data_IF_246412105650
#
_entry.id   IF_246412105650
#
_cell.length_a   1.000
_cell.length_b   1.000
_cell.length_c   1.000
_cell.angle_alpha   90.00
_cell.angle_beta   90.00
_cell.angle_gamma   90.00
#
_symmetry.space_group_name_H-M   'P 1'
#
loop_
_entity.id
_entity.type
_entity.pdbx_description
1 polymer ?
#
# COMPACT_ATOMS: atom_id res chain seq x y z
N UNK A 1 7.55 -1.36 15.87
CA UNK A 1 8.63 -0.91 16.64
C UNK A 1 9.34 -1.96 16.08
N UNK A 2 10.77 -1.17 16.27
CA UNK A 2 12.19 -1.59 15.88
C UNK A 2 12.74 -2.61 17.11
N UNK A 3 13.07 -4.50 16.53
CA UNK A 3 13.94 -4.63 17.09
C UNK A 3 15.01 -4.26 17.52
N UNK A 4 15.55 -4.40 18.85
CA UNK A 4 16.76 -4.29 20.19
C UNK A 4 17.74 -4.74 19.34
N UNK A 5 18.78 -4.04 19.42
CA UNK A 5 20.34 -4.68 19.45
C UNK A 5 20.78 -6.33 19.58
N UNK A 6 20.30 -6.38 20.65
CA UNK A 6 20.10 -7.45 21.31
C UNK A 6 19.15 -8.58 20.90
N UNK A 7 18.26 -8.83 20.32
CA UNK A 7 16.81 -9.33 19.91
C UNK A 7 18.09 -9.78 18.39
N UNK A 8 18.03 -8.86 17.77
CA UNK A 8 18.79 -8.77 16.69
C UNK A 8 20.03 -9.86 16.35
N UNK A 9 20.80 -9.30 17.27
CA UNK A 9 22.41 -10.51 17.82
C UNK A 9 21.83 -11.71 18.01
N UNK A 10 20.53 -12.24 18.98
CA UNK A 10 20.40 -13.29 19.51
C UNK A 10 19.67 -14.05 18.32
N UNK A 11 18.89 -13.36 17.54
CA UNK A 11 18.71 -14.07 16.12
C UNK A 11 19.96 -14.71 15.34
N UNK A 12 20.93 -14.41 15.48
CA UNK A 12 22.35 -14.40 14.66
C UNK A 12 22.29 -14.26 12.99
N UNK A 13 21.35 -13.22 12.22
CA UNK A 13 21.02 -13.05 10.97
C UNK A 13 22.33 -13.00 10.28
N UNK A 14 22.01 -13.15 8.77
CA UNK A 14 23.88 -12.57 8.18
C UNK A 14 23.52 -11.65 7.43
N UNK A 15 22.09 -11.55 7.35
CA UNK A 15 21.96 -10.56 6.43
C UNK A 15 20.36 -9.49 7.14
N UNK A 16 20.29 -8.25 6.87
CA UNK A 16 18.60 -7.36 7.49
C UNK A 16 18.34 -6.63 6.80
N UNK A 17 16.94 -7.40 5.81
CA UNK A 17 16.48 -6.56 4.84
C UNK A 17 15.80 -5.96 5.35
N UNK A 18 15.23 -4.68 5.02
CA UNK A 18 14.82 -3.32 5.50
C UNK A 18 14.10 -2.50 4.28
N UNK A 19 12.76 -2.60 3.53
CA UNK A 19 11.81 -2.36 2.88
C UNK A 19 11.04 -1.59 2.88
N UNK A 20 11.39 0.04 2.78
CA UNK A 20 10.65 1.21 3.61
C UNK A 20 11.05 2.10 2.86
N UNK A 21 10.85 3.42 3.83
CA UNK A 21 11.16 4.88 3.36
C UNK A 21 12.75 5.11 3.84
N UNK A 22 13.11 5.85 2.24
CA UNK A 22 14.98 5.84 2.61
C UNK A 22 15.02 6.88 3.03
N UNK A 23 14.78 7.70 4.02
CA UNK A 23 15.40 9.02 4.22
C UNK A 23 16.50 9.41 5.50
N UNK A 24 16.66 10.07 5.84
CA UNK A 24 18.32 10.58 6.50
C UNK A 24 18.36 9.70 7.82
N UNK A 25 16.72 9.87 8.51
CA UNK A 25 16.78 9.64 9.92
C UNK A 25 16.36 7.44 9.84
N UNK A 26 16.03 7.00 8.55
CA UNK A 26 16.29 5.68 8.06
C UNK A 26 17.58 5.15 8.03
N UNK A 27 18.25 6.32 7.20
CA UNK A 27 19.78 5.50 6.86
C UNK A 27 20.41 5.94 8.24
N UNK A 28 20.82 6.63 9.17
CA UNK A 28 21.27 7.00 9.88
C UNK A 28 20.61 5.78 11.18
N UNK A 29 19.42 5.26 11.54
CA UNK A 29 18.88 3.71 11.54
C UNK A 29 19.80 2.77 11.35
N UNK A 30 19.83 2.54 10.02
CA UNK A 30 20.78 1.68 9.40
C UNK A 30 21.95 1.69 9.69
N UNK A 31 22.81 2.68 9.78
CA UNK A 31 24.15 2.65 10.41
C UNK A 31 23.94 2.25 11.30
N UNK A 32 23.45 2.89 12.43
CA UNK A 32 23.76 2.48 14.06
C UNK A 32 23.31 1.45 14.21
N UNK A 33 22.28 0.72 13.60
CA UNK A 33 22.21 -0.86 13.94
C UNK A 33 23.28 -1.89 13.33
N UNK A 34 23.83 -1.47 12.54
CA UNK A 34 24.95 -2.02 12.12
C UNK A 34 26.05 -2.06 12.45
N UNK A 35 26.44 -0.68 13.13
CA UNK A 35 27.65 -0.55 14.21
C UNK A 35 27.59 -1.48 15.35
N UNK A 36 26.16 -1.58 16.04
CA UNK A 36 25.72 -2.37 17.05
C UNK A 36 25.86 -4.07 17.37
N UNK A 37 25.52 -4.09 15.93
CA UNK A 37 25.35 -5.40 16.05
C UNK A 37 26.39 -6.43 14.83
N UNK A 38 26.71 -5.58 13.86
CA UNK A 38 28.22 -6.20 12.90
C UNK A 38 27.34 -7.13 11.88
N UNK A 39 26.07 -6.92 11.88
CA UNK A 39 24.98 -7.64 10.61
C UNK A 39 24.88 -6.92 9.48
N UNK A 40 25.27 -6.98 8.42
CA UNK A 40 25.24 -6.45 7.27
C UNK A 40 23.52 -5.72 7.33
N UNK A 41 23.16 -4.78 6.66
CA UNK A 41 22.12 -4.36 6.57
C UNK A 41 21.43 -3.43 5.21
N UNK A 42 20.96 -3.94 4.51
CA UNK A 42 20.30 -3.54 3.46
C UNK A 42 18.81 -2.81 3.29
N UNK A 43 18.99 -1.31 3.46
CA UNK A 43 17.75 -0.44 3.43
C UNK A 43 17.63 -0.50 2.05
N UNK A 44 16.38 -1.05 1.53
CA UNK A 44 15.24 -0.82 -0.23
C UNK A 44 14.21 0.49 0.25
N UNK A 45 14.09 0.68 -0.97
CA UNK A 45 13.00 2.35 -1.48
C UNK A 45 11.88 0.80 -1.51
N UNK A 46 10.86 1.31 -0.82
CA UNK A 46 9.54 0.84 -0.30
C UNK A 46 8.44 1.10 -1.22
N UNK A 47 8.78 2.66 -2.04
CA UNK A 47 7.92 3.15 -2.91
C UNK A 47 7.61 2.25 -4.10
N UNK A 48 6.07 2.41 -4.64
CA UNK A 48 5.85 1.98 -5.65
C UNK A 48 6.99 2.04 -7.21
N UNK A 49 6.95 3.08 -6.63
CA UNK A 49 7.58 3.49 -7.89
C UNK A 49 9.17 3.16 -8.43
N UNK A 50 9.63 2.86 -6.86
CA UNK A 50 11.42 2.08 -6.46
C UNK A 50 11.02 0.65 -7.25
N UNK A 51 10.09 -0.11 -7.37
CA UNK A 51 10.23 -1.30 -6.59
C UNK A 51 10.57 -2.29 -8.14
N UNK A 52 10.83 -2.16 -9.48
CA UNK A 52 11.41 -2.52 -10.53
C UNK A 52 13.15 -2.46 -9.94
N UNK A 53 13.60 -0.97 -9.82
CA UNK A 53 15.06 -1.24 -9.37
C UNK A 53 15.24 -1.96 -7.42
N UNK A 54 14.52 -1.85 -6.93
CA UNK A 54 14.52 -2.68 -5.57
C UNK A 54 14.81 -3.97 -5.84
N UNK A 55 13.61 -4.69 -6.68
CA UNK A 55 13.37 -6.05 -6.79
C UNK A 55 15.20 -6.16 -7.47
N UNK A 56 15.40 -5.96 -8.00
CA UNK A 56 16.90 -5.92 -9.32
C UNK A 56 17.70 -5.92 -8.07
N UNK A 57 17.70 -5.30 -7.52
CA UNK A 57 18.97 -4.90 -6.47
C UNK A 57 19.10 -6.10 -5.30
N UNK A 58 17.94 -6.64 -5.11
CA UNK A 58 17.80 -7.78 -4.27
C UNK A 58 18.20 -8.94 -4.54
N UNK A 59 17.94 -9.30 -5.71
CA UNK A 59 17.88 -9.81 -6.77
C UNK A 59 20.05 -10.27 -7.04
N UNK A 60 20.27 -9.50 -6.85
CA UNK A 60 21.77 -9.22 -6.69
C UNK A 60 22.19 -9.71 -5.72
N UNK A 61 21.50 -9.61 -4.75
CA UNK A 61 21.94 -9.60 -3.20
C UNK A 61 21.78 -11.27 -2.56
N UNK A 62 20.78 -11.47 -3.02
CA UNK A 62 20.38 -13.10 -3.08
C UNK A 62 20.71 -14.11 -4.47
N UNK A 63 21.41 -13.61 -4.91
CA UNK A 63 21.73 -14.58 -6.43
C UNK A 63 20.49 -14.68 -6.80
N UNK A 64 19.66 -14.31 -7.36
CA UNK A 64 18.49 -14.56 -7.91
C UNK A 64 17.70 -13.50 -9.00
N UNK A 65 18.66 -12.91 -9.64
CA UNK A 65 18.42 -12.21 -10.78
C UNK A 65 17.77 -12.31 -11.51
N UNK A 66 17.57 -13.77 -12.00
CA UNK A 66 16.99 -13.77 -13.17
C UNK A 66 14.99 -14.12 -12.63
N UNK A 67 15.21 -14.37 -11.62
CA UNK A 67 13.79 -14.53 -10.97
C UNK A 67 13.22 -12.33 -10.45
N UNK A 68 13.98 -11.97 -10.16
CA UNK A 68 13.61 -10.32 -10.05
C UNK A 68 13.15 -9.77 -10.72
N UNK A 69 14.02 -10.05 -12.02
CA UNK A 69 14.19 -9.69 -13.48
C UNK A 69 12.77 -9.61 -14.10
N UNK A 70 11.95 -10.90 -13.68
CA UNK A 70 10.70 -11.01 -14.45
C UNK A 70 9.53 -10.18 -13.53
N UNK A 71 10.17 -10.20 -12.22
CA UNK A 71 9.36 -9.78 -11.32
C UNK A 71 9.42 -8.19 -10.93
N UNK A 72 10.59 -7.74 -11.34
CA UNK A 72 10.66 -5.98 -12.27
C UNK A 72 10.25 -5.68 -13.19
N UNK A 73 9.92 -6.60 -14.34
CA UNK A 73 9.22 -6.51 -15.83
C UNK A 73 7.69 -6.56 -15.44
N UNK A 74 7.40 -6.95 -14.58
CA UNK A 74 5.70 -6.69 -13.78
C UNK A 74 5.42 -5.87 -13.53
N UNK A 75 6.18 -5.32 -12.60
CA UNK A 75 5.97 -3.72 -11.74
C UNK A 75 6.28 -2.89 -12.63
N UNK A 76 7.00 -2.57 -13.67
CA UNK A 76 7.30 -1.71 -14.87
C UNK A 76 6.20 -1.88 -15.72
N UNK A 77 5.36 -2.79 -16.04
CA UNK A 77 3.99 -2.94 -16.88
C UNK A 77 3.07 -2.40 -15.81
N UNK A 78 3.05 -2.71 -14.73
CA UNK A 78 1.93 -2.55 -13.64
C UNK A 78 1.92 -0.88 -13.41
N UNK A 79 2.73 -0.34 -13.29
CA UNK A 79 3.16 1.12 -12.85
C UNK A 79 3.25 1.85 -14.92
N UNK A 80 3.38 1.50 -15.89
CA UNK A 80 3.41 2.09 -17.01
C UNK A 80 1.64 1.99 -17.21
N UNK A 81 0.73 1.03 -17.00
CA UNK A 81 -0.39 0.95 -17.02
C UNK A 81 -1.23 1.68 -16.21
N UNK A 82 -0.90 1.99 -15.20
CA UNK A 82 -1.59 2.63 -13.84
C UNK A 82 -2.06 4.13 -14.44
N UNK A 83 -0.28 4.76 -14.70
CA UNK A 83 -0.46 6.01 -15.40
C UNK A 83 -0.99 6.29 -16.54
N UNK A 84 -0.98 5.70 -17.75
CA UNK A 84 -2.20 5.27 -18.65
C UNK A 84 -3.48 5.54 -18.30
N UNK A 85 -3.87 4.81 -17.35
CA UNK A 85 -5.56 4.44 -16.96
C UNK A 85 -5.83 5.65 -15.95
N UNK A 86 -4.62 6.63 -15.69
CA UNK A 86 -5.12 7.70 -14.37
C UNK A 86 -5.27 8.90 -15.21
N UNK A 87 -5.11 9.24 -15.87
CA UNK A 87 -5.21 10.04 -17.47
C UNK A 87 -6.60 10.46 -16.95
N UNK A 88 -8.33 9.50 -17.23
CA UNK A 88 -9.00 9.89 -17.52
C UNK A 88 -10.01 9.84 -16.04
N UNK A 89 -9.47 9.36 -14.51
CA UNK A 89 -10.43 9.39 -13.54
C UNK A 89 -10.32 10.84 -12.82
N UNK A 90 -11.49 11.36 -12.58
CA UNK A 90 -11.75 12.42 -11.64
C UNK A 90 -12.15 12.36 -9.78
N UNK A 91 -12.00 10.70 -9.51
CA UNK A 91 -13.08 10.71 -8.50
C UNK A 91 -12.02 11.08 -7.22
N UNK A 92 -13.17 11.00 -5.99
CA UNK A 92 -12.09 11.30 -5.49
C UNK A 92 -12.35 9.81 -3.65
N UNK A 93 -11.46 9.39 -3.26
CA UNK A 93 -11.24 8.01 -2.68
C UNK A 93 -10.79 8.55 -1.07
N UNK A 94 -11.31 7.88 -0.17
CA UNK A 94 -10.40 7.50 1.73
C UNK A 94 -10.10 6.14 1.46
N UNK A 95 -9.08 5.82 2.07
CA UNK A 95 -8.62 4.72 2.82
C UNK A 95 -9.29 4.57 3.79
N UNK A 96 -10.03 3.60 4.46
CA UNK A 96 -10.26 3.20 5.79
C UNK A 96 -9.67 2.52 6.68
N UNK A 97 -8.99 2.78 7.43
CA UNK A 97 -8.23 1.77 8.33
C UNK A 97 -8.90 1.28 9.34
N UNK A 98 -8.36 0.36 10.45
CA UNK A 98 -9.08 0.27 11.59
C UNK A 98 -10.23 -0.41 12.04
N UNK A 99 -10.54 -0.68 13.12
CA UNK A 99 -12.24 -1.68 13.40
C UNK A 99 -13.18 -0.16 12.92
N UNK A 100 -12.86 1.13 13.02
CA UNK A 100 -13.78 2.29 13.34
C UNK A 100 -13.98 2.77 11.62
N UNK A 101 -12.49 2.43 10.90
CA UNK A 101 -12.12 3.33 9.92
C UNK A 101 -11.73 4.88 10.02
N UNK A 102 -11.79 5.67 11.01
CA UNK A 102 -11.37 6.67 11.14
C UNK A 102 -9.75 6.72 10.88
N UNK A 103 -8.82 5.52 10.94
CA UNK A 103 -7.74 6.02 10.73
C UNK A 103 -7.09 5.90 9.40
N UNK A 104 -6.41 6.66 8.50
CA UNK A 104 -6.02 6.82 7.08
C UNK A 104 -5.08 6.77 6.62
N UNK A 105 -4.36 6.94 5.31
CA UNK A 105 -3.02 7.15 5.02
C UNK A 105 -3.61 9.25 4.52
N UNK A 106 -2.43 9.89 4.71
CA UNK A 106 -2.42 11.37 4.14
C UNK A 106 -1.86 10.84 2.80
N UNK A 107 -1.83 11.79 1.99
CA UNK A 107 -1.35 11.86 0.49
C UNK A 107 -0.03 11.66 0.32
N UNK A 108 0.39 11.02 -0.79
CA UNK A 108 1.91 11.04 -0.98
C UNK A 108 2.21 9.50 -0.04
N UNK A 109 1.41 9.35 1.31
CA UNK A 109 2.09 8.03 1.75
C UNK A 109 1.94 6.76 1.02
N UNK A 110 3.16 5.90 1.90
CA UNK A 110 3.15 4.99 0.95
C UNK A 110 1.92 3.85 1.69
N UNK A 111 1.00 4.16 2.05
CA UNK A 111 -0.31 3.58 2.25
C UNK A 111 -1.01 3.90 1.62
N UNK A 112 -1.34 5.18 0.63
CA UNK A 112 -2.03 5.21 -0.58
C UNK A 112 -1.57 5.45 -1.59
N UNK A 113 -0.27 4.99 -1.91
CA UNK A 113 0.42 5.27 -2.90
C UNK A 113 -0.68 4.45 -3.93
N UNK A 114 -0.66 3.16 -3.93
CA UNK A 114 -1.56 2.44 -5.02
C UNK A 114 -2.74 2.84 -4.99
N UNK A 115 -3.59 3.43 -4.68
CA UNK A 115 -5.06 4.24 -5.20
C UNK A 115 -4.68 5.51 -5.69
N UNK A 116 -3.24 5.95 -5.35
CA UNK A 116 -3.22 8.25 -5.88
C UNK A 116 -2.71 7.46 -7.20
N UNK A 117 -1.72 6.46 -7.66
CA UNK A 117 -1.24 5.86 -9.05
C UNK A 117 -1.93 6.04 -9.76
N UNK A 118 -3.56 4.80 -9.51
CA UNK A 118 -4.87 4.84 -10.59
C UNK A 118 -4.91 6.02 -10.76
N UNK A 119 -5.22 7.27 -9.75
CA UNK A 119 -5.81 8.27 -9.92
C UNK A 119 -6.79 8.31 -9.13
N UNK A 120 -7.00 8.07 -8.51
CA UNK A 120 -7.71 8.19 -7.27
C UNK A 120 -7.20 9.53 -6.40
N UNK A 121 -8.07 10.76 -6.51
CA UNK A 121 -7.32 11.50 -5.41
C UNK A 121 -7.74 11.13 -3.69
N UNK A 122 -6.65 11.11 -3.40
CA UNK A 122 -6.94 11.14 -1.57
C UNK A 122 -7.51 12.33 -0.93
N UNK A 123 -8.51 12.47 -0.34
CA UNK A 123 -9.22 13.49 -0.05
C UNK A 123 -8.33 13.93 1.28
N UNK A 124 -7.85 13.46 2.11
CA UNK A 124 -6.56 13.35 3.45
C UNK A 124 -5.12 14.03 2.70
N UNK A 125 -5.82 15.42 2.98
CA UNK A 125 -3.82 16.06 2.54
C UNK A 125 -3.12 15.77 4.09
N UNK A 126 -2.10 16.36 3.94
CA UNK A 126 -1.17 16.83 4.89
C UNK A 126 0.57 16.64 5.09
N UNK A 127 1.24 17.00 5.55
CA UNK A 127 2.26 17.39 5.36
C UNK A 127 3.48 16.01 5.23
N UNK A 128 2.85 15.55 6.33
CA UNK A 128 3.93 14.29 6.73
C UNK A 128 3.86 12.42 6.19
N UNK A 129 3.26 12.54 5.40
CA UNK A 129 3.39 11.75 4.18
C UNK A 129 3.32 10.39 4.96
N UNK A 130 2.00 10.03 6.29
CA UNK A 130 2.22 9.25 7.35
C UNK A 130 0.69 8.59 7.33
N UNK A 131 0.65 8.10 8.78
CA UNK A 131 -1.31 7.08 8.64
C UNK A 131 -1.25 8.45 9.91
N UNK A 132 -2.84 9.00 9.65
CA UNK A 132 -3.09 9.92 11.05
C UNK A 132 -4.82 9.22 11.06
N UNK A 133 -5.29 9.74 12.09
CA UNK A 133 -6.40 10.12 12.79
C UNK A 133 -7.63 11.14 12.40
N UNK A 134 -8.57 11.22 11.17
CA UNK A 134 -9.75 11.85 11.35
C UNK A 134 -10.88 11.99 11.78
N UNK A 135 -11.34 12.49 12.08
CA UNK A 135 -12.75 12.29 13.04
C UNK A 135 -13.82 12.40 11.48
N UNK A 136 -14.79 11.94 12.27
CA UNK A 136 -16.21 11.79 11.62
C UNK A 136 -16.78 13.00 10.34
N UNK A 137 -17.07 14.55 11.32
CA UNK A 137 -17.07 15.59 11.10
C UNK A 137 -16.20 15.88 9.56
N UNK A 138 -14.96 15.92 9.46
CA UNK A 138 -13.59 15.94 8.59
C UNK A 138 -14.26 14.95 7.37
N UNK A 139 -14.48 13.61 7.77
CA UNK A 139 -14.71 12.63 6.40
C UNK A 139 -16.27 13.45 5.91
N UNK A 140 -17.19 13.94 6.91
CA UNK A 140 -18.55 14.20 6.14
C UNK A 140 -18.60 15.91 5.29
N UNK A 141 -17.47 16.51 5.89
CA UNK A 141 -17.04 17.61 4.97
C UNK A 141 -16.09 17.16 3.58
N UNK A 142 -15.28 16.24 3.18
CA UNK A 142 -14.71 15.85 2.40
C UNK A 142 -15.77 15.29 1.37
N UNK A 143 -16.50 13.92 2.20
CA UNK A 143 -17.68 13.46 1.31
C UNK A 143 -16.95 12.30 0.16
N UNK A 144 -16.13 11.58 0.30
CA UNK A 144 -15.15 10.85 -1.02
C UNK A 144 -16.59 10.41 -1.71
N UNK A 145 -15.73 9.71 -2.79
CA UNK A 145 -16.77 9.42 -4.01
C UNK A 145 -16.86 7.95 -3.94
N UNK A 146 -15.62 7.69 -3.17
CA UNK A 146 -15.06 5.98 -3.01
C UNK A 146 -14.73 5.88 -1.85
N UNK A 147 -14.86 4.53 -0.90
CA UNK A 147 -14.18 4.14 0.18
C UNK A 147 -13.51 2.79 -0.07
N UNK A 148 -12.03 2.77 0.69
CA UNK A 148 -11.73 1.62 0.50
C UNK A 148 -10.98 0.97 1.36
N UNK A 149 -11.22 0.06 2.15
CA UNK A 149 -10.78 -0.49 3.54
C UNK A 149 -10.25 -2.51 3.11
N UNK A 150 -9.37 -2.33 4.10
CA UNK A 150 -8.90 -3.97 4.28
C UNK A 150 -9.25 -4.83 5.55
N UNK A 151 -10.15 -3.54 6.25
CA UNK A 151 -10.37 -4.40 7.71
C UNK A 151 -12.00 -4.92 7.34
N UNK A 152 -11.82 -6.17 7.15
CA UNK A 152 -13.45 -6.47 7.42
C UNK A 152 -14.74 -6.45 8.27
N UNK A 153 -14.56 -6.02 9.53
CA UNK A 153 -15.26 -5.79 11.02
C UNK A 153 -15.71 -4.07 10.36
N UNK A 154 -14.96 -3.26 10.12
CA UNK A 154 -15.87 -2.27 9.02
C UNK A 154 -16.40 -1.74 8.15
N UNK A 155 -16.08 -3.19 7.26
CA UNK A 155 -16.41 -3.42 6.19
C UNK A 155 -18.16 -3.87 6.44
N UNK A 156 -17.92 -4.31 7.13
CA UNK A 156 -19.41 -5.26 7.53
C UNK A 156 -20.57 -4.40 8.52
N UNK A 157 -19.94 -3.49 9.17
CA UNK A 157 -20.69 -2.61 9.81
C UNK A 157 -20.74 -1.41 9.74
N UNK A 158 -20.13 -0.54 8.54
CA UNK A 158 -20.34 0.87 7.56
C UNK A 158 -21.56 1.02 7.27
N UNK A 159 -22.14 -0.08 6.66
CA UNK A 159 -23.64 0.20 5.95
C UNK A 159 -24.88 0.37 7.02
N UNK A 160 -24.46 0.19 8.18
CA UNK A 160 -25.67 0.07 9.34
C UNK A 160 -25.05 1.44 10.36
N UNK A 161 -23.99 1.89 10.14
CA UNK A 161 -23.51 2.84 10.85
C UNK A 161 -23.96 4.00 10.99
N UNK A 162 -25.04 5.27 11.25
CA UNK A 162 -25.79 5.93 11.29
C UNK A 162 -24.77 7.03 10.66
N UNK A 163 -23.64 7.42 11.44
CA UNK A 163 -22.37 8.41 10.62
C UNK A 163 -22.32 8.14 9.30
N UNK A 164 -21.49 6.92 9.29
CA UNK A 164 -21.20 6.69 7.81
C UNK A 164 -22.06 6.19 6.81
N UNK A 165 -23.27 5.72 7.15
CA UNK A 165 -24.54 6.58 6.15
C UNK A 165 -24.83 7.74 5.12
N UNK A 166 -24.33 8.59 5.69
CA UNK A 166 -24.58 10.05 5.50
C UNK A 166 -23.44 10.31 4.24
N UNK A 167 -22.20 9.70 4.20
CA UNK A 167 -21.50 10.01 3.01
C UNK A 167 -22.16 9.57 1.55
N UNK A 168 -21.78 9.92 0.23
CA UNK A 168 -22.21 9.70 -0.22
C UNK A 168 -21.73 8.36 -1.09
N UNK A 169 -20.18 7.78 -0.94
CA UNK A 169 -19.81 6.96 -1.12
C UNK A 169 -20.61 5.23 -0.55
N UNK A 170 -21.29 5.56 1.10
CA UNK A 170 -21.76 4.52 1.26
C UNK A 170 -23.75 4.33 0.36
N UNK A 171 -24.17 5.52 0.52
CA UNK A 171 -25.40 5.72 0.00
C UNK A 171 -24.89 5.67 -1.85
N UNK A 172 -24.37 5.48 -2.32
CA UNK A 172 -23.68 4.92 -3.56
C UNK A 172 -23.52 3.52 -4.05
N UNK A 173 -23.18 3.18 -2.68
CA UNK A 173 -22.66 1.52 -2.83
C UNK A 173 -21.63 1.70 -3.29
N UNK A 174 -20.39 2.80 -3.02
CA UNK A 174 -18.43 2.58 -3.31
C UNK A 174 -18.25 2.40 -2.01
N UNK A 175 -18.60 1.59 -1.26
CA UNK A 175 -17.60 1.23 -0.19
C UNK A 175 -16.90 -0.35 -0.95
N UNK A 176 -15.44 -0.46 -1.01
CA UNK A 176 -14.82 -1.41 -1.80
C UNK A 176 -14.29 -2.39 -0.54
N UNK A 177 -14.60 -3.82 -0.24
CA UNK A 177 -13.62 -4.32 -0.07
C UNK A 177 -12.37 -4.86 -0.26
N UNK A 178 -11.15 -4.59 0.08
CA UNK A 178 -10.15 -5.12 -0.94
C UNK A 178 -9.13 -6.45 -0.28
N UNK A 179 -8.58 -6.83 -1.28
CA UNK A 179 -8.00 -8.75 -0.89
C UNK A 179 -7.09 -8.09 0.27
N UNK A 180 -6.77 -8.96 1.35
CA UNK A 180 -5.83 -9.10 2.04
C UNK A 180 -5.46 -10.47 2.66
N UNK A 181 -5.57 -11.23 1.76
CA UNK A 181 -4.93 -12.87 1.68
C UNK A 181 -3.97 -12.87 0.52
N UNK A 182 -2.88 -13.65 0.65
CA UNK A 182 -1.89 -13.70 1.79
C UNK A 182 -1.65 -12.52 2.64
N UNK A 183 -1.66 -11.48 1.71
CA UNK A 183 -1.20 -10.07 2.24
C UNK A 183 -1.99 -8.78 1.84
N UNK A 184 -2.16 -7.64 2.54
CA UNK A 184 -3.10 -6.99 1.82
C UNK A 184 -2.30 -5.86 0.68
N UNK A 185 -3.48 -6.05 -0.30
CA UNK A 185 -3.65 -5.50 -1.68
C UNK A 185 -3.26 -4.10 -2.07
N UNK A 186 -3.07 -3.22 -0.67
CA UNK A 186 -3.26 -1.83 -0.74
C UNK A 186 -2.39 -1.45 -0.08
N UNK A 187 -2.43 -2.23 1.46
CA UNK A 187 -1.74 -1.59 2.67
C UNK A 187 -1.68 -3.29 3.74
N UNK A 188 -1.24 -2.65 4.64
CA UNK A 188 -1.44 -3.66 5.52
C UNK A 188 -0.69 -4.88 5.63
N UNK A 189 0.51 -5.42 5.39
CA UNK A 189 1.19 -4.44 5.30
C UNK A 189 1.67 -3.67 3.67
N UNK A 190 2.21 -2.58 3.57
CA UNK A 190 2.18 -2.27 1.91
C UNK A 190 3.65 -2.80 2.08
N UNK A 191 3.25 -4.07 0.91
CA UNK A 191 3.97 -4.73 0.42
C UNK A 191 4.51 -4.84 -1.30
N UNK A 192 4.92 -5.68 -1.93
CA UNK A 192 4.78 -6.37 -3.52
C UNK A 192 3.68 -6.37 -3.69
N UNK A 193 2.19 -7.05 -2.90
CA UNK A 193 1.03 -7.28 -3.97
C UNK A 193 0.66 -5.92 -3.51
N UNK A 194 0.83 -4.42 -3.51
CA UNK A 194 0.46 -3.57 -4.04
C UNK A 194 0.31 -3.31 -5.56
N UNK A 195 1.44 -3.95 -5.74
CA UNK A 195 1.33 -4.08 -8.02
C UNK A 195 -0.05 -5.04 -8.27
N UNK A 196 -0.69 -6.11 -7.42
CA UNK A 196 -1.59 -6.43 -7.65
C UNK A 196 -2.67 -6.03 -7.28
N UNK A 197 -2.74 -5.28 -6.36
CA UNK A 197 -3.77 -3.94 -5.49
C UNK A 197 -4.29 -3.12 -7.05
N UNK A 198 -3.34 -2.42 -7.12
CA UNK A 198 -3.20 -1.40 -8.53
C UNK A 198 -3.75 -1.74 -9.84
N UNK A 199 -3.68 -2.85 -10.18
CA UNK A 199 -4.41 -3.97 -11.55
C UNK A 199 -6.12 -4.35 -11.36
N UNK A 200 -5.95 -4.86 -9.47
CA UNK A 200 -7.11 -4.99 -9.18
C UNK A 200 -8.04 -3.40 -9.29
N UNK A 201 -7.37 -2.54 -8.60
CA UNK A 201 -7.87 -0.97 -8.57
C UNK A 201 -8.59 -0.73 -10.37
N UNK A 202 -7.48 -1.00 -10.82
CA UNK A 202 -7.92 -0.41 -12.70
C UNK A 202 -9.07 -1.65 -13.18
N UNK A 203 -9.06 -2.74 -12.72
CA UNK A 203 -10.09 -3.40 -12.75
C UNK A 203 -11.85 -3.25 -12.70
N UNK A 204 -11.60 -2.86 -11.09
CA UNK A 204 -12.80 -2.28 -10.71
C UNK A 204 -13.22 -1.02 -10.77
N UNK A 205 -12.39 -0.23 -10.88
CA UNK A 205 -12.76 1.31 -11.95
C UNK A 205 -12.67 1.07 -13.52
N UNK A 206 -12.85 -0.15 -13.79
CA UNK A 206 -13.33 -0.09 -15.47
C UNK A 206 -14.95 -0.48 -15.60
N UNK A 207 -15.35 -1.15 -14.42
CA UNK A 207 -16.70 -1.47 -14.12
C UNK A 207 -16.53 -3.07 -14.58
N UNK A 208 -15.46 -3.67 -15.15
CA UNK A 208 -15.34 -5.29 -15.41
C UNK A 208 -16.04 -6.26 -14.33
N UNK A 209 -16.44 -7.32 -14.98
CA UNK A 209 -17.13 -8.40 -13.94
C UNK A 209 -15.60 -8.80 -12.59
N UNK A 210 -15.78 -8.56 -11.59
CA UNK A 210 -14.88 -9.41 -10.43
C UNK A 210 -14.15 -10.56 -11.09
N UNK A 211 -15.02 -11.60 -11.32
CA UNK A 211 -14.96 -12.73 -11.74
C UNK A 211 -13.62 -12.60 -13.01
N UNK A 212 -13.29 -11.81 -13.96
CA UNK A 212 -12.32 -11.94 -15.14
C UNK A 212 -11.03 -11.35 -14.57
N UNK A 213 -11.14 -11.15 -13.28
CA UNK A 213 -10.06 -10.82 -12.47
C UNK A 213 -8.86 -11.81 -12.05
N UNK A 214 -9.45 -13.08 -12.03
CA UNK A 214 -8.50 -14.01 -11.44
C UNK A 214 -7.68 -14.77 -12.09
N UNK A 215 -7.58 -15.02 -13.54
CA UNK A 215 -6.30 -15.10 -13.87
C UNK A 215 -4.87 -14.53 -13.80
N UNK A 216 -5.28 -12.78 -13.21
CA UNK A 216 -4.13 -12.07 -12.72
C UNK A 216 -3.77 -12.13 -11.60
N UNK A 217 -4.51 -12.82 -10.64
CA UNK A 217 -4.38 -13.20 -9.68
C UNK A 217 -3.23 -14.39 -9.66
N UNK A 218 -3.44 -15.67 -10.13
CA UNK A 218 -3.14 -16.91 -10.62
C UNK A 218 -1.74 -16.50 -11.32
N UNK A 219 -1.70 -15.52 -12.05
CA UNK A 219 -0.06 -15.58 -12.84
C UNK A 219 0.88 -14.38 -11.71
N UNK A 220 0.15 -13.58 -10.89
CA UNK A 220 1.05 -13.12 -9.80
C UNK A 220 1.45 -14.00 -8.76
N UNK A 221 0.55 -14.90 -8.54
CA UNK A 221 1.40 -15.58 -7.30
C UNK A 221 1.99 -17.22 -7.94
#
# INVERSE_FOLDING_TARGET
>A
STLSAEKIVALQPNLIIDVGNVTPNYIDQAKRTFVQTGVPYLLLDGRLSATPNTLRELGKWLGVEQLTEQQAQYAEETLKSAVDFSAVLQQTAYLARSAEGLQTGQKGSIHTEAMELVGLRNVVEGEHKGLTQVSMEQLLLWNPDIILTQYAEFFQTIKNNPQWSQLSAVKNQRVFFIPNQPFGWLDSPPSLNRLLGVRWLQHLLSNKPMADFAPEVLHFY
#
